data_IF_155098564793
#
_entry.id   IF_155098564793
#
_cell.length_a   1.000
_cell.length_b   1.000
_cell.length_c   1.000
_cell.angle_alpha   90.00
_cell.angle_beta   90.00
_cell.angle_gamma   90.00
#
_symmetry.space_group_name_H-M   'P 1'
#
loop_
_entity.id
_entity.type
_entity.pdbx_description
1 polymer ?
#
# COMPACT_ATOMS: atom_id res chain seq x y z
N UNK A 1 -20.40 -1.92 17.64
CA UNK A 1 -19.57 -0.88 16.70
C UNK A 1 -18.86 -2.47 16.35
N UNK A 2 -19.17 -2.21 14.61
CA UNK A 2 -18.34 -3.12 13.54
C UNK A 2 -17.43 -2.17 13.09
N UNK A 3 -15.80 -3.14 12.34
CA UNK A 3 -14.90 -2.56 11.85
C UNK A 3 -14.48 -3.21 10.45
N UNK A 4 -14.30 -2.27 9.54
CA UNK A 4 -14.20 -2.81 8.25
C UNK A 4 -12.32 -2.82 8.66
N UNK A 5 -12.25 -4.02 8.48
CA UNK A 5 -10.51 -5.04 8.53
C UNK A 5 -9.82 -4.32 7.86
N UNK A 6 -9.72 -4.51 5.96
CA UNK A 6 -9.11 -4.12 4.95
C UNK A 6 -9.09 -2.19 4.91
N UNK A 7 -10.33 -1.82 5.64
CA UNK A 7 -9.38 -0.31 5.79
C UNK A 7 -9.26 0.03 6.97
N UNK A 8 -9.08 -0.73 7.68
CA UNK A 8 -8.38 -0.47 8.99
C UNK A 8 -6.75 -0.66 9.05
N UNK A 9 -6.46 -1.75 8.42
CA UNK A 9 -4.91 -2.31 7.72
C UNK A 9 -4.56 -1.21 6.74
N UNK A 10 -5.19 -0.76 6.09
CA UNK A 10 -5.15 0.12 4.93
C UNK A 10 -4.49 1.65 5.36
N UNK A 11 -5.45 2.35 6.66
CA UNK A 11 -4.74 3.07 7.71
C UNK A 11 -3.83 2.94 8.57
N UNK A 12 -3.34 1.96 9.16
CA UNK A 12 -1.88 1.09 9.64
C UNK A 12 -0.78 0.99 8.92
N UNK A 13 -1.07 0.59 8.11
CA UNK A 13 0.12 0.78 6.74
C UNK A 13 1.01 2.33 6.20
N UNK A 14 -0.25 2.80 6.23
CA UNK A 14 -0.25 3.94 5.73
C UNK A 14 0.73 4.72 6.35
N UNK A 15 0.57 5.04 7.96
CA UNK A 15 1.12 5.44 9.12
C UNK A 15 2.26 5.12 9.10
N UNK A 16 2.83 3.99 9.17
CA UNK A 16 3.52 2.87 8.46
C UNK A 16 4.97 3.37 7.48
N UNK A 17 3.78 3.21 6.03
CA UNK A 17 4.49 3.86 5.42
C UNK A 17 5.38 5.35 5.40
N UNK A 18 4.42 6.30 5.80
CA UNK A 18 4.96 7.60 5.95
C UNK A 18 5.66 8.04 6.59
N UNK A 19 5.96 6.85 8.25
CA UNK A 19 7.28 6.58 8.53
C UNK A 19 8.61 6.13 7.97
N UNK A 20 7.93 5.12 7.37
CA UNK A 20 8.88 4.63 6.68
C UNK A 20 9.97 6.01 5.53
N UNK A 21 9.29 6.34 4.73
CA UNK A 21 9.60 7.46 3.59
C UNK A 21 10.65 8.27 4.31
N UNK A 22 9.70 8.48 5.63
CA UNK A 22 10.50 9.52 6.30
C UNK A 22 11.85 9.43 6.89
N UNK A 23 11.92 8.08 7.28
CA UNK A 23 13.61 7.66 7.51
C UNK A 23 14.27 7.03 6.74
N UNK A 24 13.88 7.04 5.36
CA UNK A 24 14.66 6.40 4.31
C UNK A 24 15.19 4.96 4.62
N UNK A 25 14.77 3.71 5.24
CA UNK A 25 14.84 2.67 5.53
C UNK A 25 13.38 1.98 5.11
N UNK A 26 13.87 1.09 4.06
CA UNK A 26 12.89 0.31 3.59
C UNK A 26 13.26 -1.15 3.74
N UNK A 27 12.75 -2.14 3.95
CA UNK A 27 12.93 -3.67 3.47
C UNK A 27 12.25 -4.22 2.46
N UNK A 28 13.06 -4.54 1.34
CA UNK A 28 13.14 -5.47 0.20
C UNK A 28 12.66 -6.67 0.69
N UNK A 29 11.85 -7.46 0.08
CA UNK A 29 11.74 -8.71 0.08
C UNK A 29 12.39 -9.47 -1.62
N UNK A 30 13.09 -10.36 -1.24
CA UNK A 30 12.77 -11.13 -2.73
C UNK A 30 11.98 -11.78 -3.23
N UNK A 31 11.72 -11.43 -4.64
CA UNK A 31 10.68 -12.54 -5.09
C UNK A 31 11.81 -14.42 -5.54
N UNK A 32 10.65 -15.03 -5.11
CA UNK A 32 11.36 -16.33 -6.14
C UNK A 32 11.29 -16.60 -7.36
N UNK A 33 10.36 -15.96 -7.93
CA UNK A 33 10.48 -15.69 -9.17
C UNK A 33 10.32 -14.30 -9.81
N UNK A 34 11.44 -14.00 -10.10
CA UNK A 34 11.52 -12.30 -10.82
C UNK A 34 10.60 -12.37 -11.94
N UNK A 35 9.67 -11.05 -11.73
CA UNK A 35 8.72 -10.86 -13.02
C UNK A 35 9.06 -9.43 -14.01
N UNK A 36 8.89 -10.42 -14.82
CA UNK A 36 9.51 -9.04 -16.00
C UNK A 36 8.01 -8.56 -17.10
N UNK A 37 8.83 -7.52 -16.70
CA UNK A 37 7.28 -6.11 -17.02
C UNK A 37 8.01 -5.35 -18.37
N UNK A 38 6.80 -5.16 -19.27
CA UNK A 38 7.24 -4.30 -20.42
C UNK A 38 6.59 -2.98 -20.45
N UNK A 39 7.07 -2.13 -20.11
CA UNK A 39 6.55 -0.99 -20.31
C UNK A 39 6.60 0.37 -21.13
N UNK A 40 5.63 1.19 -21.73
CA UNK A 40 5.53 2.15 -22.58
C UNK A 40 7.65 2.73 -22.38
N UNK A 41 7.74 3.44 -23.43
CA UNK A 41 8.90 4.31 -23.84
C UNK A 41 9.13 5.54 -22.49
N UNK A 42 7.98 5.67 -21.70
CA UNK A 42 7.27 7.36 -20.95
C UNK A 42 7.85 6.48 -19.64
N UNK A 43 7.13 5.39 -19.29
CA UNK A 43 6.71 4.47 -18.01
C UNK A 43 8.39 4.22 -18.05
N UNK A 44 9.15 3.60 -18.97
CA UNK A 44 10.61 2.70 -18.66
C UNK A 44 10.98 4.29 -18.57
N UNK A 45 11.15 5.53 -19.17
CA UNK A 45 12.38 6.56 -18.42
C UNK A 45 11.61 7.36 -17.04
N UNK A 46 10.41 7.61 -17.00
CA UNK A 46 9.71 7.96 -15.64
C UNK A 46 11.06 6.96 -14.31
N UNK A 47 10.68 5.63 -14.68
CA UNK A 47 11.15 4.52 -13.68
C UNK A 47 12.47 4.70 -13.50
N UNK A 48 12.99 4.68 -14.17
CA UNK A 48 14.37 5.37 -14.85
C UNK A 48 15.55 6.16 -14.00
N UNK A 49 14.16 7.54 -13.92
CA UNK A 49 14.65 8.78 -13.90
C UNK A 49 14.44 8.64 -12.34
N UNK A 50 13.79 7.84 -11.98
CA UNK A 50 13.15 7.97 -10.12
C UNK A 50 13.59 5.89 -9.52
N UNK A 51 14.99 5.76 -10.25
CA UNK A 51 15.65 4.17 -9.89
C UNK A 51 15.85 4.34 -8.02
N UNK A 52 16.59 5.29 -7.70
CA UNK A 52 16.97 5.75 -6.60
C UNK A 52 15.77 5.60 -5.33
N UNK A 53 14.55 6.31 -5.86
CA UNK A 53 13.16 6.44 -5.20
C UNK A 53 12.71 5.24 -5.13
N UNK A 54 12.04 4.34 -6.06
CA UNK A 54 12.01 2.73 -6.12
C UNK A 54 12.98 1.85 -5.04
N UNK A 55 13.95 2.08 -5.02
CA UNK A 55 15.31 1.03 -4.43
C UNK A 55 14.91 1.38 -2.86
N UNK A 56 14.38 3.06 -2.86
CA UNK A 56 14.64 3.23 -1.22
C UNK A 56 13.12 3.06 -1.15
N UNK A 57 12.42 2.70 -1.51
CA UNK A 57 10.96 2.26 -1.53
C UNK A 57 11.12 0.27 -1.12
N UNK A 58 12.17 0.02 -1.38
CA UNK A 58 12.28 -1.63 -1.50
C UNK A 58 12.19 -2.42 -2.42
N UNK A 59 12.15 -1.62 -3.93
CA UNK A 59 12.08 -2.80 -4.95
C UNK A 59 13.63 -2.94 -5.38
N UNK A 60 13.71 -3.61 -5.96
CA UNK A 60 14.95 -4.53 -6.92
C UNK A 60 15.07 -4.36 -7.78
N UNK A 61 15.17 -3.53 -8.71
CA UNK A 61 14.68 -3.28 -10.35
C UNK A 61 16.24 -3.84 -11.10
N UNK A 62 15.89 -4.62 -12.27
CA UNK A 62 17.12 -4.91 -13.12
C UNK A 62 16.59 -4.44 -14.43
N UNK A 63 16.96 -3.21 -14.86
CA UNK A 63 17.02 -2.41 -16.42
C UNK A 63 17.84 -3.07 -17.42
N UNK A 64 17.00 -4.04 -18.34
CA UNK A 64 17.42 -4.84 -19.25
C UNK A 64 17.18 -4.40 -20.90
N UNK A 65 17.11 -2.95 -20.96
CA UNK A 65 16.92 -2.24 -22.10
C UNK A 65 15.44 -2.96 -23.21
N UNK A 66 15.30 -2.06 -24.18
CA UNK A 66 13.91 -2.10 -25.11
C UNK A 66 13.13 -2.19 -24.01
N UNK A 67 12.70 -0.96 -23.05
CA UNK A 67 11.52 -1.23 -22.18
C UNK A 67 11.08 -1.88 -21.26
N UNK A 68 12.20 -2.75 -21.08
CA UNK A 68 11.92 -4.44 -20.07
C UNK A 68 12.62 -4.05 -18.73
N UNK A 69 12.31 -4.43 -17.70
CA UNK A 69 12.24 -4.07 -16.68
C UNK A 69 12.17 -5.74 -15.54
N UNK A 70 13.02 -6.05 -15.20
CA UNK A 70 12.76 -7.19 -14.21
C UNK A 70 12.82 -6.88 -12.99
N UNK A 71 11.80 -7.21 -11.94
CA UNK A 71 11.54 -6.96 -10.91
C UNK A 71 11.91 -8.11 -10.32
N UNK A 72 13.32 -8.21 -9.33
CA UNK A 72 14.05 -9.37 -8.44
C UNK A 72 13.26 -9.11 -6.68
N UNK A 73 12.84 -8.27 -6.63
CA UNK A 73 12.26 -7.51 -5.20
C UNK A 73 11.33 -6.40 -5.04
N UNK A 74 10.65 -6.76 -4.13
CA UNK A 74 9.31 -5.81 -3.72
C UNK A 74 9.33 -5.24 -2.29
N UNK A 75 8.55 -4.04 -1.64
CA UNK A 75 8.62 -3.83 -0.28
C UNK A 75 8.25 -4.81 0.84
N UNK A 76 8.88 -5.57 1.38
CA UNK A 76 8.33 -6.39 2.11
C UNK A 76 7.05 -6.39 3.15
N UNK A 77 5.93 -7.11 3.05
CA UNK A 77 3.92 -6.80 3.44
C UNK A 77 3.47 -6.54 1.85
N UNK A 78 4.04 -6.43 0.62
CA UNK A 78 3.95 -7.18 -0.19
C UNK A 78 3.20 -7.79 -1.17
N UNK A 79 1.97 -8.00 -1.40
CA UNK A 79 1.68 -9.35 -2.08
C UNK A 79 2.25 -9.71 -3.63
N UNK A 80 2.85 -10.93 -3.77
CA UNK A 80 3.96 -11.01 -4.65
C UNK A 80 2.87 -11.29 -6.02
N UNK A 81 1.85 -11.75 -6.05
CA UNK A 81 0.65 -11.18 -7.15
C UNK A 81 0.07 -10.57 -7.96
N UNK A 82 0.86 -8.75 -7.66
CA UNK A 82 0.22 -7.68 -7.65
C UNK A 82 1.44 -6.25 -7.71
N UNK A 83 2.60 -7.35 -8.44
CA UNK A 83 4.08 -6.38 -8.14
C UNK A 83 3.74 -5.55 -9.23
N UNK A 84 2.77 -5.96 -10.88
CA UNK A 84 2.91 -5.23 -11.88
C UNK A 84 2.13 -4.03 -11.72
N UNK A 85 1.08 -4.29 -10.97
CA UNK A 85 -0.14 -3.40 -10.69
C UNK A 85 0.27 -1.85 -9.81
N UNK A 86 1.03 -3.02 -8.85
CA UNK A 86 1.77 -2.03 -7.66
C UNK A 86 2.45 -0.93 -8.28
N UNK A 87 3.43 -1.59 -9.29
CA UNK A 87 5.15 -0.83 -10.24
C UNK A 87 4.03 0.42 -10.85
N UNK A 88 2.41 0.25 -11.10
CA UNK A 88 1.72 1.14 -12.35
C UNK A 88 1.32 1.93 -11.43
N UNK A 89 0.48 1.70 -10.73
CA UNK A 89 -0.14 3.26 -9.41
C UNK A 89 1.45 3.91 -9.43
N UNK A 90 2.21 3.34 -8.90
CA UNK A 90 3.15 3.98 -8.40
C UNK A 90 4.08 4.81 -9.43
N UNK A 91 4.00 4.80 -10.36
CA UNK A 91 4.11 5.11 -11.62
C UNK A 91 3.50 6.26 -11.71
N UNK A 92 2.23 6.02 -11.82
CA UNK A 92 0.87 6.92 -11.81
C UNK A 92 1.41 8.14 -10.81
N UNK A 93 1.42 7.82 -9.55
CA UNK A 93 1.65 8.84 -8.29
C UNK A 93 3.26 9.59 -8.97
N UNK A 94 4.21 9.23 -9.49
CA UNK A 94 5.50 9.93 -9.52
C UNK A 94 5.08 10.89 -11.16
N UNK A 95 4.58 10.38 -11.86
CA UNK A 95 4.52 10.96 -13.39
C UNK A 95 2.98 12.63 -12.58
N UNK A 96 2.68 12.27 -11.80
CA UNK A 96 1.50 13.79 -11.48
C UNK A 96 2.81 14.79 -10.97
N UNK A 97 2.85 15.70 -11.13
CA UNK A 97 3.49 17.24 -11.25
C UNK A 97 2.55 17.89 -9.75
N UNK A 98 3.47 17.01 -8.65
CA UNK A 98 3.40 17.54 -7.20
C UNK A 98 4.35 18.72 -6.82
N UNK A 99 4.10 19.57 -6.68
CA UNK A 99 5.35 20.79 -5.99
C UNK A 99 6.05 20.52 -4.81
N UNK A 100 5.29 20.05 -4.05
CA UNK A 100 5.12 19.53 -2.76
C UNK A 100 5.83 18.24 -2.37
N UNK A 101 7.05 18.01 -1.87
CA UNK A 101 7.41 16.54 -1.46
C UNK A 101 6.83 15.90 -0.27
N UNK A 102 6.32 16.51 0.20
CA UNK A 102 4.99 15.50 1.43
C UNK A 102 3.92 15.18 0.61
N UNK A 103 3.36 15.91 -0.38
CA UNK A 103 1.75 15.39 -0.68
C UNK A 103 2.38 14.14 -1.65
N UNK A 104 3.69 14.05 -2.39
CA UNK A 104 3.90 13.23 -2.88
C UNK A 104 4.45 11.53 -2.16
N UNK A 105 4.94 12.03 -0.97
CA UNK A 105 4.45 10.96 -0.12
C UNK A 105 3.96 10.45 0.30
N UNK A 106 2.88 11.80 0.69
CA UNK A 106 1.65 10.86 1.00
C UNK A 106 0.77 10.29 -0.17
N UNK A 107 1.22 10.20 -1.35
CA UNK A 107 0.56 9.74 -2.38
C UNK A 107 0.89 8.28 -2.22
N UNK A 108 2.10 7.88 -2.78
CA UNK A 108 3.33 6.89 -2.58
C UNK A 108 2.63 6.03 -1.24
N UNK A 109 2.69 6.23 -0.24
CA UNK A 109 2.21 5.79 1.43
C UNK A 109 0.93 5.00 1.03
N UNK A 110 -0.15 6.30 0.33
CA UNK A 110 -1.66 5.57 0.12
C UNK A 110 -1.63 4.62 -0.67
N UNK A 111 -0.41 4.55 -1.94
CA UNK A 111 -1.02 3.58 -2.87
C UNK A 111 -0.12 2.09 -2.14
N UNK A 112 1.38 2.41 -1.52
CA UNK A 112 1.70 1.00 -1.02
C UNK A 112 0.63 0.64 0.03
N UNK A 113 -0.06 1.15 0.95
CA UNK A 113 -1.25 1.07 1.59
C UNK A 113 -1.92 0.15 1.64
N UNK A 114 -2.69 0.62 0.45
CA UNK A 114 -3.93 -0.20 -0.66
C UNK A 114 -3.28 -1.18 -0.90
N UNK A 115 -2.33 -1.53 -1.55
CA UNK A 115 -1.56 -2.44 -2.21
C UNK A 115 -1.42 -3.48 -1.33
N UNK A 116 -1.05 -3.04 0.11
CA UNK A 116 -0.73 -4.12 0.84
C UNK A 116 -1.39 -4.90 1.74
N UNK A 117 -2.73 -3.78 1.82
CA UNK A 117 -4.05 -4.14 2.78
C UNK A 117 -4.90 -4.72 1.05
N UNK A 118 -4.43 -5.09 0.43
CA UNK A 118 -4.87 -6.32 -0.48
C UNK A 118 -5.29 -7.44 -0.15
N UNK A 119 -4.61 -7.74 0.65
CA UNK A 119 -4.13 -9.51 0.93
C UNK A 119 -5.63 -10.43 1.98
N UNK A 120 -5.88 -11.28 1.25
CA UNK A 120 -6.89 -12.09 1.99
C UNK A 120 -6.89 -12.17 3.24
N UNK A 121 -8.24 -11.35 3.61
CA UNK A 121 -8.74 -11.67 5.00
C UNK A 121 -9.08 -12.58 5.16
N UNK A 122 -8.13 -13.37 6.04
CA UNK A 122 -8.69 -14.76 7.03
C UNK A 122 -9.18 -14.26 7.85
N UNK A 123 -10.01 -15.43 8.24
CA UNK A 123 -10.30 -15.14 9.68
C UNK A 123 -9.70 -14.91 10.80
N UNK A 124 -9.77 -14.00 11.29
CA UNK A 124 -8.72 -13.37 12.39
C UNK A 124 -9.39 -14.47 13.96
N UNK A 125 -7.93 -14.28 14.49
CA UNK A 125 -8.09 -14.99 15.77
C UNK A 125 -8.84 -13.46 16.85
N UNK A 126 -8.96 -13.77 18.29
CA UNK A 126 -9.35 -12.45 19.22
C UNK A 126 -8.31 -11.39 19.27
N UNK A 127 -7.38 -12.17 19.41
CA UNK A 127 -5.67 -11.78 20.08
C UNK A 127 -5.61 -11.44 19.01
N UNK A 128 -5.43 -11.26 17.55
CA UNK A 128 -5.11 -11.15 16.29
C UNK A 128 -5.98 -9.35 15.65
N UNK A 129 -7.37 -9.85 16.39
CA UNK A 129 -8.52 -8.51 16.18
C UNK A 129 -7.96 -7.23 17.22
N UNK A 130 -7.45 -7.93 18.54
CA UNK A 130 -7.24 -6.77 19.58
C UNK A 130 -6.13 -6.12 19.13
N UNK A 131 -5.29 -6.94 18.56
CA UNK A 131 -3.70 -6.23 18.43
C UNK A 131 -3.98 -5.20 17.33
N UNK A 132 -5.24 -5.51 16.35
CA UNK A 132 -5.38 -4.57 14.78
C UNK A 132 -6.11 -3.20 15.47
N UNK A 133 -6.94 -3.56 16.48
CA UNK A 133 -7.56 -2.38 17.09
C UNK A 133 -6.62 -1.39 17.87
N UNK A 134 -5.64 -1.98 18.63
CA UNK A 134 -5.10 -1.53 19.00
C UNK A 134 -4.02 -0.42 18.19
N UNK A 135 -3.55 -1.60 17.26
CA UNK A 135 -2.30 -0.60 16.25
C UNK A 135 -3.45 0.97 15.73
N UNK A 136 -4.77 0.41 15.63
CA UNK A 136 -5.53 1.54 14.58
C UNK A 136 -5.62 2.68 15.64
N UNK A 137 -6.17 2.35 17.10
CA UNK A 137 -6.41 3.56 18.15
C UNK A 137 -5.37 4.31 18.18
N UNK A 138 -4.13 3.48 17.78
CA UNK A 138 -2.89 4.57 17.90
C UNK A 138 -2.31 5.04 16.96
N UNK A 139 -3.11 4.96 15.56
CA UNK A 139 -2.97 5.87 14.55
C UNK A 139 -3.70 7.32 14.26
N UNK A 140 -3.01 7.81 13.96
CA UNK A 140 -3.38 9.37 13.81
C UNK A 140 -5.17 9.83 13.44
N UNK A 141 -5.49 8.68 12.43
CA UNK A 141 -7.23 8.55 12.37
C UNK A 141 -8.12 7.26 12.56
N UNK A 142 -8.60 6.81 13.74
CA UNK A 142 -9.45 5.55 13.33
C UNK A 142 -10.43 5.78 12.76
N UNK A 143 -11.19 6.48 12.21
CA UNK A 143 -12.00 6.41 11.80
C UNK A 143 -12.45 6.72 10.43
N UNK A 144 -10.96 6.85 9.41
CA UNK A 144 -11.28 7.33 8.00
C UNK A 144 -10.08 6.71 7.65
N UNK A 145 -9.98 5.50 6.49
CA UNK A 145 -8.88 5.26 5.67
C UNK A 145 -8.41 6.67 4.96
N UNK A 146 -7.24 6.72 4.60
CA UNK A 146 -6.37 7.19 3.49
C UNK A 146 -7.36 7.99 2.40
N UNK A 147 -8.22 7.23 2.10
CA UNK A 147 -9.22 7.52 0.85
C UNK A 147 -10.37 7.89 1.42
N UNK A 148 -10.53 8.46 2.82
CA UNK A 148 -11.91 8.90 3.41
C UNK A 148 -13.06 8.28 3.67
N UNK A 149 -12.71 7.42 3.41
CA UNK A 149 -13.72 5.90 3.26
C UNK A 149 -14.02 5.36 5.30
N UNK A 150 -14.78 5.34 5.56
CA UNK A 150 -15.53 5.03 7.00
C UNK A 150 -14.82 3.62 7.26
N UNK A 151 -13.85 3.43 8.69
CA UNK A 151 -13.23 2.28 8.88
C UNK A 151 -14.45 1.85 10.18
N UNK A 152 -15.42 2.33 10.63
CA UNK A 152 -15.54 2.20 11.44
C UNK A 152 -17.31 1.99 11.57
N UNK A 153 -18.24 1.76 11.46
CA UNK A 153 -19.22 2.12 11.80
C UNK A 153 -20.72 1.59 13.09
N UNK A 154 -21.49 2.00 13.52
CA UNK A 154 -22.71 1.71 14.49
C UNK A 154 -23.29 1.06 13.59
N UNK A 155 -23.95 -0.05 14.02
CA UNK A 155 -24.96 -1.22 13.86
C UNK A 155 -25.78 -1.33 15.35
N UNK A 156 -26.59 -0.70 15.24
CA UNK A 156 -27.81 -1.05 16.16
C UNK A 156 -28.57 -2.29 16.32
N UNK A 157 -28.81 -2.96 17.18
CA UNK A 157 -30.46 -4.31 17.24
C UNK A 157 -30.99 -4.31 15.95
N UNK A 158 -31.60 -2.67 16.38
CA UNK A 158 -32.89 -2.21 15.78
C UNK A 158 -32.65 -2.19 14.16
N UNK A 159 -31.41 -1.71 13.53
CA UNK A 159 -30.91 -1.78 12.30
C UNK A 159 -30.62 -3.58 11.41
N UNK A 160 -30.33 -4.32 12.87
CA UNK A 160 -30.01 -5.40 12.58
C UNK A 160 -31.83 -5.95 12.25
N UNK A 161 -33.06 -6.18 12.68
CA UNK A 161 -34.07 -6.79 12.97
C UNK A 161 -34.29 -5.68 11.81
N UNK A 162 -34.37 -4.59 11.61
CA UNK A 162 -35.48 -3.86 10.54
C UNK A 162 -34.61 -4.53 9.38
N UNK A 163 -33.10 -5.38 9.11
CA UNK A 163 -32.98 -5.71 7.60
C UNK A 163 -33.50 -7.39 7.77
N UNK A 164 -34.01 -8.01 8.43
CA UNK A 164 -34.35 -9.39 8.72
C UNK A 164 -35.50 -9.83 8.77
N UNK A 165 -36.07 -8.15 8.78
CA UNK A 165 -38.16 -8.53 8.63
C UNK A 165 -38.97 -8.43 10.08
#
# INVERSE_FOLDING_TARGET
>A
VVVDVRRARERILYEDYLKMLGSGSSVSQQLLFPERLVLSDSEYALLEENAVEFASLGFDLDFQGDCAVEVKGTPADMPADSVDQLLYELLQAFSTPVSLADVRREKIAAVMARGAAKQTVRLMSRDEAAALLARLAASGNFSFSPSGKAITAEITVEDIRAKLG
#
